data_IF_801953565794
#
_entry.id   IF_801953565794
#
_cell.length_a   1.000
_cell.length_b   1.000
_cell.length_c   1.000
_cell.angle_alpha   90.00
_cell.angle_beta   90.00
_cell.angle_gamma   90.00
#
_symmetry.space_group_name_H-M   'P 1'
#
loop_
_entity.id
_entity.type
_entity.pdbx_description
1 polymer ?
#
# COMPACT_ATOMS: atom_id res chain seq x y z
N UNK A 1 -5.23 -11.38 -15.53
CA UNK A 1 -5.76 -10.63 -15.10
C UNK A 1 -4.94 -9.23 -16.37
N UNK A 2 -4.21 -9.07 -16.82
CA UNK A 2 -3.82 -8.42 -17.88
C UNK A 2 -4.50 -8.28 -19.27
N UNK A 3 -4.80 -9.58 -19.44
CA UNK A 3 -4.99 -10.33 -20.49
C UNK A 3 -6.65 -9.89 -20.15
N UNK A 4 -7.01 -9.80 -19.36
CA UNK A 4 -8.73 -9.74 -18.82
C UNK A 4 -8.83 -8.00 -19.41
N UNK A 5 -7.78 -7.24 -20.02
CA UNK A 5 -7.96 -5.12 -19.88
C UNK A 5 -8.03 -5.07 -18.45
N UNK A 6 -7.63 -5.30 -17.09
CA UNK A 6 -7.42 -4.83 -16.04
C UNK A 6 -6.10 -3.86 -16.35
N UNK A 7 -6.43 -2.18 -16.06
CA UNK A 7 -5.79 -1.14 -15.49
C UNK A 7 -4.60 -1.15 -14.75
N UNK A 8 -4.80 -1.89 -13.23
CA UNK A 8 -4.48 -1.93 -12.23
C UNK A 8 -3.93 -3.24 -11.80
N UNK A 9 -2.65 -3.46 -11.49
CA UNK A 9 -2.74 -5.28 -10.78
C UNK A 9 -2.24 -5.36 -9.19
N UNK A 10 -3.23 -5.99 -8.46
CA UNK A 10 -2.91 -6.14 -6.60
C UNK A 10 -2.07 -7.69 -7.02
N UNK A 11 -1.00 -7.42 -6.25
CA UNK A 11 -0.96 -8.93 -5.31
C UNK A 11 -0.20 -8.73 -4.08
N UNK A 12 -0.83 -10.12 -3.21
CA UNK A 12 0.02 -9.94 -2.14
C UNK A 12 1.17 -10.66 -2.01
N UNK A 13 2.15 -10.00 -1.20
CA UNK A 13 3.60 -10.73 -1.27
C UNK A 13 3.51 -12.03 -0.44
N UNK A 14 4.23 -13.20 -0.99
CA UNK A 14 4.07 -14.32 -0.30
C UNK A 14 4.54 -14.07 1.15
N UNK A 15 3.61 -14.39 2.05
CA UNK A 15 3.69 -13.64 3.81
C UNK A 15 4.75 -15.53 4.08
N UNK A 16 4.38 -16.70 3.55
CA UNK A 16 5.07 -17.84 3.83
C UNK A 16 6.85 -17.68 3.98
N UNK A 17 6.84 -17.24 2.68
CA UNK A 17 8.37 -17.11 2.54
C UNK A 17 9.07 -16.36 3.20
N UNK A 18 8.59 -15.27 3.04
CA UNK A 18 8.90 -13.86 4.13
C UNK A 18 9.17 -14.11 5.27
N UNK A 19 8.06 -14.61 5.95
CA UNK A 19 8.25 -15.49 7.09
C UNK A 19 9.51 -16.52 7.35
N UNK A 20 9.88 -17.15 6.37
CA UNK A 20 10.99 -18.56 5.86
C UNK A 20 12.49 -17.70 5.76
N UNK A 21 12.36 -16.28 6.06
CA UNK A 21 13.47 -15.70 5.35
C UNK A 21 13.67 -15.69 4.23
N UNK A 22 13.07 -15.74 3.06
CA UNK A 22 13.52 -16.14 1.46
C UNK A 22 12.99 -14.75 1.02
N UNK A 23 13.82 -13.53 1.16
CA UNK A 23 13.94 -12.26 0.76
C UNK A 23 14.47 -12.15 -0.75
N UNK A 24 15.25 -12.96 -1.43
CA UNK A 24 15.68 -13.29 -2.71
C UNK A 24 14.62 -13.33 -3.38
N UNK A 25 13.86 -14.31 -3.18
CA UNK A 25 12.11 -14.79 -3.75
C UNK A 25 11.57 -13.74 -3.65
N UNK A 26 10.62 -13.03 -2.52
CA UNK A 26 9.88 -11.94 -2.26
C UNK A 26 10.50 -10.71 -3.36
N UNK A 27 11.34 -10.72 -3.35
CA UNK A 27 12.26 -9.54 -4.39
C UNK A 27 12.19 -10.11 -5.76
N UNK A 28 12.44 -11.54 -5.94
CA UNK A 28 12.47 -11.56 -7.60
C UNK A 28 10.70 -11.66 -8.06
N UNK A 29 9.63 -12.17 -7.15
CA UNK A 29 8.57 -12.60 -7.58
C UNK A 29 8.12 -10.91 -7.59
N UNK A 30 8.48 -9.71 -6.89
CA UNK A 30 8.05 -8.16 -7.33
C UNK A 30 8.44 -8.17 -8.46
N UNK A 31 9.71 -8.43 -8.48
CA UNK A 31 10.44 -7.83 -9.83
C UNK A 31 9.55 -7.87 -11.01
N UNK A 32 9.16 -9.29 -11.25
CA UNK A 32 8.25 -10.47 -12.17
C UNK A 32 6.92 -9.38 -12.67
N UNK A 33 6.50 -9.09 -11.32
CA UNK A 33 5.24 -8.54 -11.46
C UNK A 33 5.28 -7.18 -12.15
N UNK A 34 5.63 -6.48 -11.03
CA UNK A 34 6.40 -5.16 -12.01
C UNK A 34 7.03 -4.56 -13.31
N UNK A 35 7.58 -5.63 -14.14
CA UNK A 35 8.08 -5.75 -14.63
C UNK A 35 6.91 -6.06 -16.27
N UNK A 36 6.32 -7.13 -15.85
CA UNK A 36 4.91 -7.17 -16.48
C UNK A 36 4.03 -6.42 -16.56
N UNK A 37 3.65 -5.50 -15.35
CA UNK A 37 2.77 -4.54 -15.46
C UNK A 37 3.27 -3.65 -16.30
N UNK A 38 5.23 -3.04 -16.62
CA UNK A 38 5.54 -1.97 -17.00
C UNK A 38 5.55 -2.37 -18.77
N UNK A 39 5.79 -3.44 -19.02
CA UNK A 39 5.41 -3.76 -20.62
C UNK A 39 4.28 -3.52 -21.02
N UNK A 40 3.11 -3.56 -20.08
CA UNK A 40 1.74 -4.04 -20.53
C UNK A 40 0.96 -2.29 -20.02
N UNK A 41 1.89 -1.31 -19.88
CA UNK A 41 1.57 0.06 -19.68
C UNK A 41 0.32 0.03 -17.75
N UNK A 42 0.53 -0.97 -17.17
CA UNK A 42 -0.50 -1.24 -15.88
C UNK A 42 0.23 -0.85 -15.24
N UNK A 43 -0.77 -0.62 -13.67
CA UNK A 43 -0.20 0.38 -12.72
C UNK A 43 0.08 -0.82 -11.79
N UNK A 44 1.13 -1.43 -11.10
CA UNK A 44 1.55 -2.44 -10.27
C UNK A 44 1.15 -1.49 -8.42
N UNK A 45 0.68 -2.43 -7.80
CA UNK A 45 0.21 -2.67 -6.44
C UNK A 45 0.74 -3.71 -5.57
N UNK A 46 1.53 -3.42 -4.57
CA UNK A 46 2.23 -4.60 -4.00
C UNK A 46 1.56 -4.11 -2.68
N UNK A 47 1.10 -5.28 -2.13
CA UNK A 47 -0.03 -5.15 -0.70
C UNK A 47 0.72 -6.16 -0.01
N UNK A 48 1.24 -5.55 1.61
CA UNK A 48 2.24 -6.04 2.43
C UNK A 48 1.34 -6.56 3.32
N UNK A 49 0.25 -6.42 3.47
CA UNK A 49 -0.74 -7.27 4.48
C UNK A 49 -0.05 -6.46 5.89
N UNK A 50 -0.09 -5.24 6.48
CA UNK A 50 0.89 -5.43 7.90
C UNK A 50 0.58 -5.70 8.42
N UNK A 51 -0.48 -6.42 8.71
CA UNK A 51 -1.03 -6.63 10.32
C UNK A 51 -0.51 -7.98 10.24
N UNK A 52 0.17 -8.70 9.23
CA UNK A 52 1.08 -9.65 9.92
C UNK A 52 2.55 -9.49 9.47
N UNK A 53 2.79 -8.38 9.53
CA UNK A 53 4.28 -8.14 9.75
C UNK A 53 4.76 -7.86 11.08
N UNK A 54 6.01 -7.49 11.34
CA UNK A 54 7.13 -6.59 12.35
C UNK A 54 7.32 -5.55 11.43
N UNK A 55 7.61 -4.97 11.79
CA UNK A 55 8.49 -3.78 12.20
C UNK A 55 9.68 -3.68 10.62
N UNK A 56 10.21 -4.44 11.21
CA UNK A 56 11.50 -5.08 10.72
C UNK A 56 11.33 -5.74 9.35
N UNK A 57 10.34 -6.31 9.24
CA UNK A 57 9.83 -6.65 8.12
C UNK A 57 9.25 -5.86 6.77
N UNK A 58 8.40 -5.01 7.58
CA UNK A 58 7.33 -3.43 6.99
C UNK A 58 9.18 -3.01 6.06
N UNK A 59 9.90 -2.38 6.95
CA UNK A 59 11.12 -1.53 6.29
C UNK A 59 12.19 -2.72 5.40
N UNK A 60 12.08 -3.61 5.79
CA UNK A 60 13.12 -4.66 4.61
C UNK A 60 12.27 -4.73 3.33
N UNK A 61 11.09 -4.86 3.07
CA UNK A 61 10.20 -4.86 2.37
C UNK A 61 9.89 -3.77 1.36
N UNK A 62 9.71 -2.59 2.02
CA UNK A 62 9.76 -1.17 1.85
C UNK A 62 11.26 -0.94 1.00
N UNK A 63 11.83 -1.22 1.79
CA UNK A 63 13.47 -1.22 0.51
C UNK A 63 13.58 -1.68 -0.32
N UNK A 64 12.91 -3.42 -0.28
CA UNK A 64 12.86 -3.82 -1.88
C UNK A 64 11.75 -3.22 -2.46
N UNK A 65 10.89 -2.35 -2.16
CA UNK A 65 10.27 -1.70 -3.16
C UNK A 65 10.40 -0.55 -3.75
N UNK A 66 11.41 -0.21 -3.00
CA UNK A 66 12.38 0.99 -3.19
C UNK A 66 13.20 0.66 -4.62
N UNK A 67 14.03 -0.43 -4.76
CA UNK A 67 14.78 -0.84 -5.50
C UNK A 67 13.94 -1.38 -6.66
N UNK A 68 13.30 -2.17 -6.25
CA UNK A 68 12.16 -2.69 -8.09
C UNK A 68 11.28 -1.73 -8.17
N UNK A 69 11.11 -0.76 -8.08
CA UNK A 69 9.70 0.71 -8.36
C UNK A 69 8.48 0.14 -8.61
N UNK A 70 7.54 -0.30 -7.51
CA UNK A 70 6.14 -0.75 -7.93
C UNK A 70 5.44 0.55 -7.95
N UNK A 71 4.63 0.81 -8.89
CA UNK A 71 3.62 2.25 -9.00
C UNK A 71 3.26 2.39 -7.54
N UNK A 72 2.48 1.34 -6.69
CA UNK A 72 2.05 1.42 -5.75
C UNK A 72 2.69 0.61 -4.27
N UNK A 73 2.93 0.67 -3.25
CA UNK A 73 2.81 -0.22 -2.07
C UNK A 73 1.85 -0.20 -0.96
N UNK A 74 1.01 -0.78 -0.50
CA UNK A 74 -0.37 -0.99 0.05
C UNK A 74 -0.14 -1.90 1.20
N UNK A 75 -0.89 -1.03 2.59
CA UNK A 75 -0.76 -1.13 3.25
C UNK A 75 -1.42 -3.04 3.93
N UNK A 76 -2.82 -2.70 3.24
CA UNK A 76 -4.08 -4.21 3.64
C UNK A 76 -4.64 -4.17 2.18
N UNK A 77 -5.26 -5.41 2.55
CA UNK A 77 -6.59 -6.32 1.33
C UNK A 77 -7.64 -5.65 2.12
N UNK A 78 -7.30 -5.17 3.56
CA UNK A 78 -8.91 -5.11 3.85
C UNK A 78 -9.76 -6.05 5.04
N UNK A 79 -9.15 -7.61 4.26
CA UNK A 79 -9.40 -8.64 4.78
C UNK A 79 -8.69 -9.28 5.96
N UNK A 80 -7.83 -8.48 6.53
CA UNK A 80 -7.05 -9.31 7.50
C UNK A 80 -7.13 -8.58 9.23
N UNK A 81 -6.69 -9.07 9.86
CA UNK A 81 -7.12 -8.60 11.59
C UNK A 81 -6.99 -7.19 11.56
N UNK A 82 -6.09 -6.58 11.21
CA UNK A 82 -6.23 -5.44 11.56
C UNK A 82 -5.67 -4.48 9.86
N UNK A 83 -5.97 -3.06 9.59
CA UNK A 83 -5.89 -2.38 8.51
C UNK A 83 -4.56 -1.45 8.60
N UNK A 84 -4.88 0.10 8.09
CA UNK A 84 -3.74 0.34 8.29
C UNK A 84 -3.73 1.85 9.36
N UNK A 85 -2.17 1.70 10.05
CA UNK A 85 -2.19 2.30 10.86
C UNK A 85 -1.15 3.95 10.08
N UNK A 86 -1.37 4.74 10.99
CA UNK A 86 -0.07 6.25 10.46
C UNK A 86 1.05 5.45 10.94
N UNK A 87 1.17 4.80 11.93
CA UNK A 87 2.94 4.49 12.08
C UNK A 87 2.90 3.89 10.81
N UNK A 88 2.24 2.72 10.28
CA UNK A 88 2.88 1.94 8.84
C UNK A 88 3.04 2.46 7.72
N UNK A 89 2.17 3.45 7.58
CA UNK A 89 2.47 4.34 6.34
C UNK A 89 3.36 5.40 6.01
N UNK A 90 3.81 5.90 7.30
CA UNK A 90 5.00 7.15 8.01
C UNK A 90 6.25 5.74 7.49
N UNK A 91 6.34 4.61 7.60
CA UNK A 91 6.97 4.00 7.72
C UNK A 91 7.63 3.56 6.31
N UNK A 92 6.71 3.08 5.82
CA UNK A 92 6.31 2.77 4.32
C UNK A 92 7.60 3.79 3.25
N UNK A 93 6.76 5.08 3.86
CA UNK A 93 7.03 6.52 2.84
C UNK A 93 8.12 6.78 3.19
N UNK A 94 8.96 6.48 4.50
CA UNK A 94 10.25 6.36 4.70
C UNK A 94 11.02 5.77 3.96
N UNK A 95 10.81 4.45 3.78
CA UNK A 95 11.76 3.69 3.02
C UNK A 95 11.52 3.12 1.99
N UNK A 96 10.34 3.55 1.34
CA UNK A 96 10.39 3.44 -0.62
C UNK A 96 10.31 4.29 -1.11
N UNK A 97 10.96 5.22 -0.47
CA UNK A 97 11.63 6.50 -1.32
C UNK A 97 10.48 7.53 -2.44
N UNK A 98 10.88 8.28 -3.54
CA UNK A 98 10.14 9.15 -3.84
C UNK A 98 9.59 8.66 -5.20
N UNK A 99 10.04 7.45 -5.79
CA UNK A 99 9.65 6.27 -6.74
C UNK A 99 8.38 5.91 -6.33
N UNK A 100 7.93 5.71 -5.35
CA UNK A 100 6.70 4.45 -4.73
C UNK A 100 6.24 5.35 -4.37
N UNK A 101 4.47 5.21 -4.43
CA UNK A 101 3.89 5.68 -3.68
C UNK A 101 2.87 4.69 -2.33
N UNK A 102 2.43 5.27 -1.50
CA UNK A 102 2.13 4.68 -0.37
C UNK A 102 0.10 4.69 -0.19
N UNK A 103 -0.66 3.38 -0.67
CA UNK A 103 -1.79 3.32 -0.36
C UNK A 103 -1.97 2.70 0.87
N UNK A 104 -3.08 3.54 1.84
CA UNK A 104 -3.71 3.44 3.42
C UNK A 104 -5.08 2.63 2.95
N UNK A 105 -4.87 1.46 3.21
CA UNK A 105 -5.98 0.72 3.12
C UNK A 105 -6.41 -0.22 4.24
N UNK A 106 -8.06 0.01 4.79
CA UNK A 106 -8.22 -0.93 5.75
C UNK A 106 -8.96 -0.27 7.03
N UNK A 107 -9.33 -0.26 7.69
CA UNK A 107 -10.10 0.53 9.08
C UNK A 107 -10.32 2.31 8.61
N UNK A 108 -9.74 2.92 7.70
CA UNK A 108 -10.19 3.96 7.64
C UNK A 108 -11.50 4.28 7.24
N UNK A 109 -12.08 5.16 8.24
CA UNK A 109 -13.64 5.15 8.19
C UNK A 109 -14.21 6.84 8.40
N UNK A 110 -13.22 7.97 8.65
CA UNK A 110 -13.64 9.11 8.99
C UNK A 110 -12.48 9.86 8.29
N UNK A 111 -12.84 11.15 8.62
CA UNK A 111 -12.00 12.20 7.67
C UNK A 111 -10.86 12.30 8.83
N UNK A 112 -10.79 12.48 9.72
CA UNK A 112 -9.80 12.64 10.60
C UNK A 112 -8.54 11.37 10.62
N UNK A 113 -9.04 9.91 10.51
CA UNK A 113 -8.21 9.01 10.44
C UNK A 113 -7.41 8.92 8.38
N UNK A 114 -8.56 9.53 7.68
CA UNK A 114 -8.20 9.44 6.50
C UNK A 114 -7.16 10.81 6.19
N UNK A 115 -7.38 12.12 7.15
CA UNK A 115 -6.25 12.97 6.89
C UNK A 115 -4.98 12.76 7.48
N UNK A 116 -4.86 12.22 8.84
CA UNK A 116 -3.73 11.32 9.17
C UNK A 116 -3.10 10.33 8.37
N UNK A 117 -3.69 9.38 7.49
CA UNK A 117 -2.90 8.72 6.48
C UNK A 117 -2.20 9.74 5.66
N UNK A 118 -2.32 10.56 5.26
CA UNK A 118 -2.29 11.23 4.47
C UNK A 118 -1.05 12.16 4.93
N UNK A 119 -1.28 12.96 5.78
CA UNK A 119 -0.11 13.55 6.24
C UNK A 119 1.06 12.90 6.54
N UNK A 120 0.71 11.42 6.99
CA UNK A 120 1.89 10.69 7.13
C UNK A 120 2.65 9.68 5.39
N UNK A 121 2.53 10.23 4.40
CA UNK A 121 2.45 10.20 3.01
C UNK A 121 1.98 9.02 2.09
N UNK A 122 0.48 8.72 2.57
CA UNK A 122 0.05 8.08 1.72
C UNK A 122 -1.20 9.24 0.61
N UNK A 123 -0.54 8.66 -0.32
CA UNK A 123 -1.34 9.85 -1.41
C UNK A 123 -2.67 8.66 -2.51
N UNK A 124 -2.97 7.26 -1.77
CA UNK A 124 -4.00 6.82 -1.86
C UNK A 124 -4.67 6.45 -1.01
N UNK A 125 -5.85 6.50 -0.59
CA UNK A 125 -7.27 5.88 0.41
C UNK A 125 -7.89 5.11 0.01
N UNK A 126 -8.06 3.65 0.16
CA UNK A 126 -8.75 2.56 -0.02
C UNK A 126 -9.81 2.37 1.34
N UNK A 127 -10.78 2.77 0.83
CA UNK A 127 -12.11 2.91 2.10
C UNK A 127 -13.77 2.35 1.53
N UNK A 128 -13.99 1.57 2.19
CA UNK A 128 -15.57 1.35 2.20
C UNK A 128 -16.87 2.44 2.80
N UNK A 129 -15.77 3.89 3.51
CA UNK A 129 -16.25 4.62 4.21
C UNK A 129 -16.36 6.16 3.59
N UNK A 130 -16.34 5.86 2.36
CA UNK A 130 -15.95 7.21 1.21
C UNK A 130 -17.25 8.46 1.40
N UNK A 131 -18.49 8.28 1.53
CA UNK A 131 -19.61 9.26 1.70
C UNK A 131 -19.09 9.67 3.15
N UNK A 132 -18.89 9.12 4.09
CA UNK A 132 -18.67 9.37 5.75
C UNK A 132 -17.23 10.36 5.92
N UNK A 133 -16.59 9.93 4.96
CA UNK A 133 -15.13 10.63 5.26
C UNK A 133 -15.05 11.78 4.15
N UNK A 134 -15.84 12.19 3.02
CA UNK A 134 -16.40 13.32 2.07
C UNK A 134 -17.20 14.19 3.54
N UNK A 135 -17.80 13.41 4.45
CA UNK A 135 -18.89 14.35 4.92
C UNK A 135 -18.19 15.11 6.22
N UNK A 136 -17.36 14.48 7.00
CA UNK A 136 -15.80 14.81 7.55
C UNK A 136 -15.00 15.81 7.09
N UNK A 137 -14.29 15.94 5.64
CA UNK A 137 -14.13 17.25 4.90
C UNK A 137 -15.23 18.00 4.34
N UNK A 138 -15.86 18.17 4.44
CA UNK A 138 -16.72 19.09 4.36
C UNK A 138 -16.65 19.80 5.26
N UNK A 139 -17.32 19.48 6.42
CA UNK A 139 -17.64 19.80 8.12
C UNK A 139 -15.92 20.79 8.06
N UNK A 140 -15.13 20.34 7.90
CA UNK A 140 -13.41 20.84 7.91
C UNK A 140 -13.00 21.76 7.24
N UNK A 141 -13.92 21.59 6.17
CA UNK A 141 -13.19 22.91 4.94
C UNK A 141 -14.23 23.54 4.28
N UNK A 142 -15.42 23.43 4.10
CA UNK A 142 -16.19 24.80 4.40
C UNK A 142 -16.46 25.75 4.94
N UNK A 143 -16.30 27.15 3.69
CA UNK A 143 -15.95 28.20 4.25
C UNK A 143 -16.79 28.76 5.55
N UNK A 144 -16.98 28.99 6.66
CA UNK A 144 -17.43 30.23 7.31
C UNK A 144 -17.85 31.47 6.95
#
# INVERSE_FOLDING_TARGET
AIEDGADEIDYVINIGELKSGNWDYIEEEMKQIVDICNENNKISKVIFENCYLEKEEIVKLAEIAKKVKPTFVKTSTGFGTSGATVEDVKLMKEHVGDDVQVKAAGGIRDWATCAAMIDAGATRIGTSSGKKILEGYDETHVSA
#
